data_IF_871729598618
#
_entry.id   IF_871729598618
#
_cell.length_a   1.000
_cell.length_b   1.000
_cell.length_c   1.000
_cell.angle_alpha   90.00
_cell.angle_beta   90.00
_cell.angle_gamma   90.00
#
_symmetry.space_group_name_H-M   'P 1'
#
loop_
_entity.id
_entity.type
_entity.pdbx_description
1 polymer ?
#
# COMPACT_ATOMS: atom_id res chain seq x y z
N UNK A 1 -5.26 16.66 34.36
CA UNK A 1 -4.46 16.04 33.85
C UNK A 1 -3.62 15.89 32.97
N UNK A 2 -2.76 16.62 32.50
CA UNK A 2 -1.80 16.44 31.55
C UNK A 2 -1.62 15.06 30.94
N UNK A 3 -1.99 14.94 29.68
CA UNK A 3 -1.04 13.45 28.94
C UNK A 3 0.00 13.53 29.11
N UNK A 4 0.51 12.35 29.87
CA UNK A 4 1.80 12.00 29.95
C UNK A 4 2.31 11.56 28.20
N UNK A 5 3.01 12.68 27.69
CA UNK A 5 3.15 12.14 26.28
C UNK A 5 4.67 11.80 26.31
N UNK A 6 4.02 10.36 26.50
CA UNK A 6 5.43 9.06 25.88
C UNK A 6 5.86 9.47 25.07
N UNK A 7 7.50 8.54 24.53
CA UNK A 7 8.42 9.28 23.76
C UNK A 7 8.09 8.21 22.54
N UNK A 8 7.85 8.09 21.48
CA UNK A 8 7.01 6.84 20.69
C UNK A 8 7.77 6.01 20.20
N UNK A 9 7.67 5.04 20.39
CA UNK A 9 8.92 3.79 20.40
C UNK A 9 8.80 2.93 18.57
N UNK A 10 7.87 3.18 18.11
CA UNK A 10 7.70 2.51 16.70
C UNK A 10 7.10 3.82 15.51
N UNK A 11 8.02 4.30 14.42
CA UNK A 11 7.35 5.62 13.50
C UNK A 11 7.33 4.60 12.28
N UNK A 12 6.45 4.64 11.48
CA UNK A 12 5.68 4.42 10.49
C UNK A 12 5.90 5.09 9.22
N UNK A 13 6.76 5.65 8.61
CA UNK A 13 6.93 6.76 7.92
C UNK A 13 6.48 6.50 6.55
N UNK A 14 5.45 7.27 5.74
CA UNK A 14 4.80 6.92 4.50
C UNK A 14 5.12 8.75 3.73
N UNK A 15 5.91 8.12 2.13
CA UNK A 15 6.38 8.80 1.26
C UNK A 15 5.52 9.13 0.45
N UNK A 16 4.94 10.47 0.38
CA UNK A 16 3.98 10.82 -0.57
C UNK A 16 4.60 11.22 -1.49
N UNK A 17 5.76 12.00 -1.46
CA UNK A 17 6.15 12.30 -2.80
C UNK A 17 6.76 10.62 -3.79
N UNK A 18 6.79 9.51 -3.17
CA UNK A 18 6.76 8.33 -3.72
C UNK A 18 5.40 7.41 -4.38
N UNK A 19 4.69 8.16 -3.87
CA UNK A 19 3.55 7.69 -3.97
C UNK A 19 2.81 8.67 -5.27
N UNK A 20 3.46 10.07 -5.10
CA UNK A 20 2.94 10.82 -6.35
C UNK A 20 3.43 10.03 -7.60
N UNK A 21 5.34 10.15 -7.77
CA UNK A 21 5.77 9.37 -8.78
C UNK A 21 5.43 8.20 -9.11
N UNK A 22 4.75 6.88 -8.59
CA UNK A 22 4.10 6.25 -8.72
C UNK A 22 2.90 6.47 -9.58
N UNK A 23 1.85 7.34 -9.21
CA UNK A 23 1.13 7.79 -10.29
C UNK A 23 1.27 8.17 -11.30
N UNK A 24 2.20 9.40 -11.16
CA UNK A 24 2.91 9.79 -12.57
C UNK A 24 3.63 8.92 -13.37
N UNK A 25 4.30 7.48 -12.76
CA UNK A 25 4.81 7.03 -13.69
C UNK A 25 3.81 6.01 -14.62
N UNK A 26 2.70 6.00 -13.73
CA UNK A 26 1.35 4.97 -14.53
C UNK A 26 0.83 5.56 -15.30
N UNK A 27 0.54 6.93 -15.29
CA UNK A 27 -0.07 7.95 -16.26
C UNK A 27 0.73 8.50 -17.33
N UNK A 28 1.89 8.21 -17.26
CA UNK A 28 2.90 7.79 -18.42
C UNK A 28 3.10 6.82 -18.94
N UNK A 29 2.51 5.63 -18.64
CA UNK A 29 3.10 4.34 -19.36
C UNK A 29 1.47 3.80 -19.79
N UNK A 30 0.36 4.52 -19.62
CA UNK A 30 -0.85 4.20 -20.05
C UNK A 30 -1.45 4.78 -20.88
N UNK A 31 -0.62 6.12 -21.11
CA UNK A 31 -0.79 7.03 -22.10
C UNK A 31 -1.63 8.28 -21.89
N UNK A 32 -1.66 9.01 -22.99
CA UNK A 32 -2.22 10.47 -22.41
C UNK A 32 -4.06 10.50 -22.93
N UNK A 33 -4.49 9.26 -23.45
CA UNK A 33 -5.05 8.65 -23.96
C UNK A 33 -6.42 7.81 -22.90
N UNK A 34 -6.22 7.74 -21.95
CA UNK A 34 -6.49 7.16 -20.61
C UNK A 34 -6.46 7.77 -19.43
N UNK A 35 -7.29 7.64 -18.60
CA UNK A 35 -7.77 8.14 -17.39
C UNK A 35 -6.89 7.69 -16.87
N UNK A 36 -6.31 8.13 -15.73
CA UNK A 36 -5.83 7.46 -14.65
C UNK A 36 -6.66 7.69 -13.40
N UNK A 37 -7.43 7.05 -12.35
CA UNK A 37 -8.02 6.79 -11.02
C UNK A 37 -7.83 6.13 -10.21
N UNK A 38 -7.51 7.03 -8.78
CA UNK A 38 -6.96 6.50 -8.13
C UNK A 38 -7.77 5.65 -6.49
N UNK A 39 -7.57 4.15 -6.32
CA UNK A 39 -8.12 3.72 -5.57
C UNK A 39 -7.41 4.02 -4.21
N UNK A 40 -8.34 4.72 -3.24
CA UNK A 40 -7.60 5.04 -1.88
C UNK A 40 -8.65 4.52 -0.85
N UNK A 41 -9.09 3.18 -0.94
CA UNK A 41 -9.91 2.54 0.36
C UNK A 41 -9.40 2.18 1.34
N UNK A 42 -10.07 1.72 2.16
CA UNK A 42 -9.38 1.15 3.53
C UNK A 42 -8.23 1.82 4.18
N UNK A 43 -8.54 3.16 4.15
CA UNK A 43 -7.56 4.37 4.53
C UNK A 43 -5.99 4.35 4.23
N UNK A 44 -6.62 4.28 2.72
CA UNK A 44 -5.58 4.17 2.08
C UNK A 44 -4.63 3.11 2.27
N UNK A 45 -5.25 2.05 2.01
CA UNK A 45 -4.48 0.67 2.45
C UNK A 45 -4.02 0.59 3.80
N UNK A 46 -4.31 1.43 4.96
CA UNK A 46 -3.49 2.00 6.27
C UNK A 46 -2.56 3.13 6.32
N UNK A 47 -2.25 3.33 5.01
CA UNK A 47 -1.61 4.81 4.49
C UNK A 47 -1.78 6.18 5.37
N UNK A 48 -3.16 6.55 5.89
CA UNK A 48 -4.25 7.84 5.67
C UNK A 48 -4.50 8.17 4.60
N UNK A 49 -6.20 8.11 4.59
CA UNK A 49 -6.95 8.46 3.29
C UNK A 49 -6.65 9.68 2.92
N UNK A 50 -6.58 10.77 3.68
CA UNK A 50 -6.94 12.57 3.81
C UNK A 50 -5.44 12.69 3.05
N UNK A 51 -4.47 12.66 3.37
CA UNK A 51 -3.32 13.07 3.19
C UNK A 51 -2.53 11.96 1.90
N UNK A 52 -3.30 10.85 1.31
CA UNK A 52 -2.76 9.95 0.52
C UNK A 52 -3.53 11.15 -1.09
N UNK A 53 -5.18 11.50 -0.33
CA UNK A 53 -5.97 11.56 -1.46
C UNK A 53 -5.38 12.78 -1.93
N UNK A 54 -4.96 13.66 -0.98
CA UNK A 54 -4.26 15.30 -1.26
C UNK A 54 -3.01 15.17 -1.90
N UNK A 55 -2.41 14.20 -1.70
CA UNK A 55 -0.93 14.28 -2.37
C UNK A 55 -1.04 13.57 -4.18
N UNK A 56 -2.20 12.90 -4.39
CA UNK A 56 -2.61 12.62 -5.48
C UNK A 56 -3.05 13.44 -6.16
N UNK A 57 -3.95 14.34 -5.71
CA UNK A 57 -4.85 15.49 -6.54
C UNK A 57 -3.60 16.04 -6.64
N UNK A 58 -2.71 16.72 -5.63
CA UNK A 58 -1.64 17.60 -6.27
C UNK A 58 -1.20 17.12 -7.54
N UNK A 59 -1.22 16.36 -8.08
CA UNK A 59 -0.06 15.94 -9.38
C UNK A 59 -1.05 15.75 -10.11
N UNK A 60 -2.56 15.92 -10.42
CA UNK A 60 -3.59 15.70 -10.84
C UNK A 60 -4.54 15.02 -11.33
N UNK A 61 -4.63 14.04 -9.99
CA UNK A 61 -5.64 12.87 -9.92
C UNK A 61 -6.64 13.69 -9.84
N UNK A 62 -7.92 13.43 -10.21
CA UNK A 62 -9.23 14.44 -10.45
C UNK A 62 -10.35 13.08 -9.76
N UNK A 63 -10.30 12.01 -10.06
CA UNK A 63 -11.42 10.82 -9.65
C UNK A 63 -10.99 9.69 -8.64
N UNK A 64 -11.20 9.84 -7.26
CA UNK A 64 -10.69 8.86 -6.33
C UNK A 64 -11.62 7.71 -6.35
N UNK A 65 -11.50 6.77 -6.14
CA UNK A 65 -12.38 5.54 -5.77
C UNK A 65 -12.17 5.00 -4.02
N UNK A 66 -13.07 5.04 -3.08
CA UNK A 66 -13.23 4.48 -1.90
C UNK A 66 -13.83 3.07 -1.34
N UNK A 67 -13.81 2.75 -0.67
CA UNK A 67 -14.51 1.42 -0.37
C UNK A 67 -15.80 1.41 0.28
N UNK A 68 -16.08 2.36 0.77
CA UNK A 68 -17.68 2.88 1.94
C UNK A 68 -18.11 4.24 1.36
N UNK A 69 -19.15 4.58 2.20
CA UNK A 69 -19.24 5.93 2.80
C UNK A 69 -18.97 6.23 3.53
N UNK A 70 -18.23 5.67 4.61
CA UNK A 70 -17.69 6.71 5.63
C UNK A 70 -16.27 7.06 5.32
N UNK A 71 -15.80 6.41 4.58
CA UNK A 71 -14.82 7.25 3.88
C UNK A 71 -14.69 8.21 2.72
N UNK A 72 -15.71 8.18 2.06
CA UNK A 72 -16.16 9.25 1.18
C UNK A 72 -16.20 10.43 1.97
N UNK A 73 -16.82 10.20 3.10
CA UNK A 73 -17.82 11.64 3.96
C UNK A 73 -16.35 12.23 4.57
N UNK A 74 -15.51 11.16 5.03
CA UNK A 74 -14.63 11.13 5.76
C UNK A 74 -13.64 12.54 4.63
N UNK A 75 -13.38 12.26 3.57
CA UNK A 75 -12.96 12.82 2.29
C UNK A 75 -13.25 14.13 2.05
N UNK A 76 -14.85 14.25 2.51
CA UNK A 76 -15.82 15.25 2.06
C UNK A 76 -15.49 16.29 3.40
N UNK A 77 -15.53 15.91 4.32
CA UNK A 77 -15.09 16.72 5.76
C UNK A 77 -14.05 17.30 5.50
N UNK A 78 -12.96 16.58 5.16
CA UNK A 78 -11.70 16.69 5.22
C UNK A 78 -11.39 18.03 3.67
N UNK A 79 -12.28 18.51 3.04
CA UNK A 79 -11.89 19.79 1.68
C UNK A 79 -11.67 18.92 0.93
N UNK A 80 -11.98 17.46 0.20
CA UNK A 80 -11.53 17.29 -0.94
C UNK A 80 -12.81 17.09 -1.66
N UNK A 81 -12.64 18.00 -3.00
CA UNK A 81 -13.72 18.37 -3.70
C UNK A 81 -13.97 17.61 -5.25
N UNK A 82 -12.59 16.94 -5.44
CA UNK A 82 -12.67 15.96 -6.34
C UNK A 82 -13.51 14.95 -6.59
N UNK A 83 -13.90 14.49 -7.84
CA UNK A 83 -14.18 13.42 -8.09
C UNK A 83 -14.52 12.13 -7.26
N UNK A 84 -15.36 11.51 -6.54
CA UNK A 84 -14.97 10.27 -5.37
C UNK A 84 -16.41 9.37 -5.88
N UNK A 85 -16.01 8.41 -6.31
CA UNK A 85 -16.62 7.04 -6.39
C UNK A 85 -16.74 6.23 -5.72
N UNK A 86 -17.86 5.82 -5.18
CA UNK A 86 -18.04 4.51 -3.66
C UNK A 86 -18.23 3.49 -4.38
N UNK A 87 -17.38 2.69 -4.35
CA UNK A 87 -17.18 0.96 -4.59
C UNK A 87 -18.82 0.31 -4.13
N UNK A 88 -18.81 0.54 -2.83
CA UNK A 88 -20.09 -0.64 -2.25
C UNK A 88 -20.31 -0.28 -0.88
N UNK A 89 -21.72 0.82 -1.06
CA UNK A 89 -22.72 1.25 0.10
C UNK A 89 -23.73 1.10 0.13
N UNK A 90 -24.54 -0.04 -0.41
CA UNK A 90 -26.09 0.10 -0.62
C UNK A 90 -26.29 1.78 -0.81
N UNK A 91 -26.35 2.39 -2.43
CA UNK A 91 -26.84 3.39 -2.86
C UNK A 91 -28.33 3.51 -2.76
N UNK A 92 -29.40 2.58 -2.52
CA UNK A 92 -30.97 2.52 -2.31
C UNK A 92 -31.15 2.68 -1.38
N UNK A 93 -30.43 2.03 -0.30
CA UNK A 93 -30.75 2.66 1.00
C UNK A 93 -29.98 4.56 1.56
N UNK A 94 -28.86 4.59 1.06
CA UNK A 94 -28.31 5.53 1.49
C UNK A 94 -27.91 7.38 0.63
N UNK A 95 -28.92 7.06 -0.98
CA UNK A 95 -29.13 7.69 -1.68
C UNK A 95 -28.85 9.31 -1.69
N UNK A 96 -29.37 9.80 -0.32
CA UNK A 96 -29.45 11.37 0.33
C UNK A 96 -27.97 12.00 0.76
N UNK A 97 -27.24 10.87 1.34
CA UNK A 97 -25.57 11.36 1.47
C UNK A 97 -24.85 11.16 -0.05
N UNK A 98 -24.84 10.52 -0.76
CA UNK A 98 -24.82 10.60 -2.23
C UNK A 98 -24.89 12.01 -2.51
N UNK A 99 -26.39 12.14 -3.03
CA UNK A 99 -26.79 13.75 -3.18
C UNK A 99 -25.99 14.96 -2.58
N UNK A 100 -26.37 14.85 -1.05
CA UNK A 100 -26.09 15.78 -0.49
C UNK A 100 -24.45 16.25 -0.30
N UNK A 101 -23.54 15.02 -0.65
CA UNK A 101 -21.69 15.61 -0.84
C UNK A 101 -21.45 15.40 -1.78
N UNK A 102 -22.07 15.17 -2.97
CA UNK A 102 -21.88 15.00 -4.48
C UNK A 102 -20.88 13.89 -4.68
N UNK A 103 -20.90 12.54 -4.26
CA UNK A 103 -20.24 11.21 -4.28
C UNK A 103 -21.49 10.62 -5.70
N UNK A 104 -20.48 9.89 -5.98
CA UNK A 104 -20.69 9.00 -7.21
C UNK A 104 -20.84 7.22 -6.91
N UNK A 105 -22.39 7.06 -7.13
CA UNK A 105 -22.52 5.39 -6.90
C UNK A 105 -21.93 4.81 -7.97
N UNK A 106 -21.15 3.77 -7.38
CA UNK A 106 -20.46 2.76 -8.13
C UNK A 106 -22.07 1.60 -8.25
N UNK A 107 -22.73 1.54 -8.89
CA UNK A 107 -24.47 0.20 -9.36
C UNK A 107 -23.99 -1.15 -9.95
N UNK A 108 -24.05 -1.80 -8.60
CA UNK A 108 -23.64 -3.25 -8.63
C UNK A 108 -24.45 -4.09 -8.52
N UNK A 109 -25.81 -3.73 -8.81
CA UNK A 109 -27.19 -5.09 -8.43
C UNK A 109 -28.31 -4.30 -9.28
N UNK A 110 -29.33 -4.76 -9.62
CA UNK A 110 -30.81 -4.29 -9.97
C UNK A 110 -31.20 -3.48 -9.29
N UNK A 111 -31.31 -3.66 -7.79
CA UNK A 111 -32.22 -2.50 -6.85
C UNK A 111 -31.65 -0.96 -6.67
N UNK A 112 -29.70 -1.13 -7.05
CA UNK A 112 -29.37 0.02 -7.39
C UNK A 112 -29.47 0.76 -8.38
N UNK A 113 -29.34 0.47 -9.48
CA UNK A 113 -30.00 0.79 -10.66
C UNK A 113 -31.78 1.28 -10.98
N UNK A 114 -32.22 0.89 -10.25
CA UNK A 114 -33.91 0.81 -10.09
C UNK A 114 -33.82 2.08 -9.14
N UNK A 115 -33.12 2.29 -8.19
CA UNK A 115 -32.10 3.46 -7.21
C UNK A 115 -32.25 4.88 -7.95
N UNK A 116 -31.19 4.30 -9.13
CA UNK A 116 -30.64 5.84 -9.83
C UNK A 116 -31.97 6.37 -10.59
N UNK A 117 -32.58 5.41 -11.33
CA UNK A 117 -33.95 5.76 -12.25
C UNK A 117 -34.53 6.53 -10.99
N UNK A 118 -35.14 5.93 -10.25
CA UNK A 118 -36.36 6.59 -9.14
C UNK A 118 -35.72 7.93 -8.76
N UNK A 119 -34.68 8.12 -8.30
CA UNK A 119 -34.30 9.38 -7.82
C UNK A 119 -33.55 10.41 -8.76
N UNK A 120 -33.83 9.87 -10.00
CA UNK A 120 -33.38 10.66 -11.40
C UNK A 120 -31.77 11.13 -11.28
N UNK A 121 -31.15 10.19 -10.43
CA UNK A 121 -29.42 10.28 -10.65
C UNK A 121 -28.93 10.74 -11.55
N UNK A 122 -27.92 11.18 -12.05
CA UNK A 122 -27.69 11.95 -13.65
C UNK A 122 -26.02 11.35 -13.66
N UNK A 123 -25.24 10.86 -12.65
CA UNK A 123 -23.66 10.26 -12.79
C UNK A 123 -23.41 9.31 -11.75
N UNK A 124 -23.45 8.12 -12.54
CA UNK A 124 -23.12 6.75 -11.39
C UNK A 124 -22.80 6.29 -12.53
N UNK A 125 -21.37 5.13 -11.49
CA UNK A 125 -21.02 4.03 -12.55
C UNK A 125 -21.63 2.79 -12.56
N UNK A 126 -21.61 2.28 -13.48
CA UNK A 126 -22.50 0.79 -13.86
C UNK A 126 -20.82 -0.55 -13.82
N UNK A 127 -21.14 -1.56 -12.57
CA UNK A 127 -20.43 -2.48 -12.56
C UNK A 127 -21.22 -3.34 -12.87
N UNK A 128 -20.28 -4.07 -13.95
CA UNK A 128 -20.84 -5.14 -15.18
C UNK A 128 -20.27 -6.97 -14.47
N UNK A 129 -20.34 -7.54 -14.48
CA UNK A 129 -20.15 -8.82 -13.95
C UNK A 129 -19.27 -9.53 -15.12
N UNK A 130 -17.68 -9.99 -15.40
CA UNK A 130 -17.37 -10.26 -16.66
C UNK A 130 -16.70 -11.93 -16.15
N UNK A 131 -16.54 -12.53 -15.15
CA UNK A 131 -16.47 -13.43 -14.43
C UNK A 131 -15.34 -13.53 -13.17
N UNK A 132 -14.96 -12.40 -12.75
CA UNK A 132 -15.42 -12.07 -11.26
C UNK A 132 -16.17 -12.88 -10.27
N UNK A 133 -17.15 -12.63 -10.38
CA UNK A 133 -18.17 -13.50 -9.25
C UNK A 133 -18.18 -12.78 -7.97
N UNK A 134 -18.20 -11.41 -7.98
CA UNK A 134 -18.23 -11.16 -6.11
C UNK A 134 -19.47 -9.69 -6.77
N UNK A 135 -19.57 -8.70 -7.77
CA UNK A 135 -20.45 -7.28 -7.83
C UNK A 135 -20.64 -7.26 -9.14
N UNK A 136 -21.82 -6.75 -9.48
CA UNK A 136 -22.03 -6.08 -10.76
C UNK A 136 -22.93 -6.57 -11.61
N UNK A 137 -23.68 -5.96 -12.61
CA UNK A 137 -24.80 -6.89 -12.97
C UNK A 137 -24.41 -8.07 -13.82
N UNK A 138 -25.30 -8.74 -14.09
CA UNK A 138 -25.17 -10.07 -14.45
C UNK A 138 -25.26 -9.53 -16.17
N UNK A 139 -24.96 -10.36 -17.13
CA UNK A 139 -25.05 -10.29 -18.68
C UNK A 139 -26.69 -10.25 -18.63
N UNK A 140 -27.10 -11.21 -18.40
CA UNK A 140 -28.82 -11.41 -18.46
C UNK A 140 -29.54 -10.16 -17.93
N UNK A 141 -28.78 -9.44 -16.51
CA UNK A 141 -29.77 -7.77 -16.02
C UNK A 141 -28.99 -6.92 -17.08
N UNK A 142 -28.05 -7.01 -17.67
CA UNK A 142 -27.57 -5.74 -18.35
C UNK A 142 -28.23 -5.70 -20.17
N UNK A 143 -28.48 -6.86 -20.12
CA UNK A 143 -29.63 -7.06 -21.49
C UNK A 143 -30.63 -6.99 -20.99
N UNK A 144 -31.27 -7.39 -20.18
CA UNK A 144 -32.60 -6.84 -19.82
C UNK A 144 -32.74 -5.20 -19.92
N UNK A 145 -32.01 -5.00 -19.22
CA UNK A 145 -31.65 -2.86 -18.77
C UNK A 145 -31.76 -2.00 -20.17
N UNK A 146 -30.86 -3.07 -21.20
CA UNK A 146 -30.39 -2.80 -22.77
C UNK A 146 -31.98 -2.42 -23.45
N UNK A 147 -32.58 -3.79 -23.43
CA UNK A 147 -34.26 -3.89 -24.04
C UNK A 147 -35.27 -2.69 -23.64
N UNK A 148 -35.23 -2.69 -22.49
CA UNK A 148 -35.83 -1.45 -21.79
C UNK A 148 -35.74 0.01 -21.94
N UNK A 149 -34.66 -0.05 -22.80
CA UNK A 149 -34.06 1.27 -23.37
C UNK A 149 -33.77 2.12 -22.04
N UNK A 150 -33.71 1.63 -20.75
CA UNK A 150 -32.61 2.16 -19.59
C UNK A 150 -31.80 2.73 -19.71
N UNK A 151 -30.92 2.20 -20.47
CA UNK A 151 -29.10 3.07 -20.72
C UNK A 151 -29.59 3.92 -21.53
N UNK A 152 -30.50 4.35 -22.50
CA UNK A 152 -30.60 5.65 -23.41
C UNK A 152 -31.16 6.18 -22.41
N UNK A 153 -32.53 6.22 -21.72
CA UNK A 153 -32.48 7.13 -20.85
C UNK A 153 -31.77 7.97 -19.62
N UNK A 154 -30.85 6.64 -18.97
CA UNK A 154 -30.03 6.76 -17.91
C UNK A 154 -28.80 6.18 -17.79
N UNK A 155 -28.07 6.56 -19.03
CA UNK A 155 -26.65 6.08 -19.72
C UNK A 155 -25.44 6.42 -18.47
N UNK A 156 -24.82 5.25 -18.05
CA UNK A 156 -24.08 4.99 -17.28
C UNK A 156 -22.57 6.00 -17.57
N UNK A 157 -22.30 6.73 -16.78
CA UNK A 157 -20.99 7.90 -17.31
C UNK A 157 -19.91 6.98 -17.24
N UNK A 158 -19.91 5.80 -16.79
CA UNK A 158 -18.12 5.04 -16.60
C UNK A 158 -19.17 3.37 -16.43
N UNK A 159 -18.77 2.61 -17.25
CA UNK A 159 -18.89 1.53 -17.46
C UNK A 159 -17.81 0.22 -16.96
N UNK A 160 -17.76 -0.33 -15.52
CA UNK A 160 -16.39 -0.70 -15.07
C UNK A 160 -16.36 -2.04 -14.80
N UNK A 161 -15.90 -3.13 -14.67
CA UNK A 161 -15.78 -4.63 -14.87
C UNK A 161 -14.18 -4.43 -13.89
N UNK A 162 -14.04 -5.63 -13.39
CA UNK A 162 -12.26 -6.04 -12.76
C UNK A 162 -12.47 -7.97 -13.14
N UNK A 163 -10.82 -7.44 -13.08
CA UNK A 163 -9.99 -8.79 -13.48
C UNK A 163 -9.60 -9.80 -12.56
N UNK A 164 -10.20 -11.27 -12.73
CA UNK A 164 -9.92 -12.00 -11.54
C UNK A 164 -7.98 -12.61 -11.59
N UNK A 165 -7.59 -12.69 -12.38
CA UNK A 165 -6.34 -13.67 -12.70
C UNK A 165 -5.46 -12.48 -13.32
N UNK A 166 -5.23 -10.81 -13.05
CA UNK A 166 -4.46 -10.37 -13.75
C UNK A 166 -3.14 -9.76 -13.27
N UNK A 167 -2.96 -10.37 -11.72
CA UNK A 167 -1.13 -10.62 -11.47
C UNK A 167 -0.75 -12.09 -12.28
N UNK A 168 -1.20 -12.75 -12.99
CA UNK A 168 -0.92 -14.16 -13.90
C UNK A 168 -1.12 -13.93 -15.52
N UNK A 169 0.18 -13.05 -16.17
CA UNK A 169 -0.57 -13.07 -17.20
C UNK A 169 -0.91 -13.81 -18.46
N UNK A 170 -0.53 -15.26 -18.32
CA UNK A 170 -0.87 -16.25 -18.72
C UNK A 170 -2.18 -16.65 -18.78
N UNK A 171 -3.10 -16.46 -17.78
CA UNK A 171 -4.13 -16.81 -17.55
C UNK A 171 -5.06 -16.69 -18.47
N UNK A 172 -6.12 -17.92 -19.34
CA UNK A 172 -6.83 -17.48 -20.57
C UNK A 172 -7.89 -16.77 -19.52
N UNK A 173 -8.34 -16.80 -18.53
CA UNK A 173 -9.22 -15.77 -17.87
C UNK A 173 -9.20 -14.72 -18.06
N UNK A 174 -8.28 -14.05 -18.00
CA UNK A 174 -8.12 -12.32 -18.67
C UNK A 174 -8.36 -12.06 -19.95
N UNK A 175 -8.21 -13.07 -21.33
CA UNK A 175 -8.70 -13.07 -22.27
C UNK A 175 -10.52 -12.94 -22.66
N UNK A 176 -10.80 -13.82 -21.18
CA UNK A 176 -12.38 -14.24 -21.40
C UNK A 176 -13.14 -13.06 -20.65
N UNK A 177 -12.75 -12.26 -19.79
CA UNK A 177 -13.25 -10.64 -19.17
C UNK A 177 -13.19 -10.24 -20.25
N UNK A 178 -11.82 -9.84 -20.72
CA UNK A 178 -12.22 -8.57 -21.61
C UNK A 178 -12.69 -8.73 -22.90
N UNK A 179 -12.84 -10.08 -23.36
CA UNK A 179 -13.73 -9.81 -24.20
C UNK A 179 -15.30 -9.79 -24.09
N UNK A 180 -15.80 -10.45 -23.10
CA UNK A 180 -16.90 -10.25 -21.82
C UNK A 180 -17.25 -9.08 -21.73
N UNK A 181 -16.55 -8.09 -21.09
CA UNK A 181 -16.93 -6.37 -21.17
C UNK A 181 -16.74 -6.01 -22.02
N UNK A 182 -16.13 -6.04 -23.45
CA UNK A 182 -15.86 -5.33 -25.02
C UNK A 182 -17.39 -5.54 -25.45
N UNK A 183 -17.62 -6.90 -25.23
CA UNK A 183 -19.09 -7.36 -25.49
C UNK A 183 -20.34 -5.93 -25.12
N UNK A 184 -20.08 -5.92 -23.76
CA UNK A 184 -20.68 -5.24 -22.87
C UNK A 184 -20.34 -3.73 -23.45
N UNK A 185 -19.20 -3.37 -23.49
CA UNK A 185 -19.11 -1.76 -23.82
C UNK A 185 -19.35 -1.50 -25.15
N UNK A 186 -19.98 -2.43 -26.37
CA UNK A 186 -20.16 -1.99 -27.35
C UNK A 186 -21.54 -2.04 -27.27
N UNK A 187 -21.98 -2.79 -26.81
CA UNK A 187 -23.87 -2.90 -26.39
C UNK A 187 -24.54 -1.50 -25.57
N UNK A 188 -23.54 -1.33 -24.43
CA UNK A 188 -24.36 -0.14 -23.77
C UNK A 188 -23.54 1.84 -24.06
N UNK A 189 -22.42 1.64 -25.01
CA UNK A 189 -21.39 2.56 -25.44
C UNK A 189 -22.07 3.53 -24.35
N UNK A 190 -20.87 3.41 -23.50
CA UNK A 190 -20.99 4.92 -22.26
C UNK A 190 -19.59 5.76 -23.24
N UNK A 191 -19.77 6.45 -22.34
CA UNK A 191 -18.98 7.97 -22.11
C UNK A 191 -17.43 7.13 -21.98
N UNK A 192 -17.22 6.53 -21.05
CA UNK A 192 -15.88 5.71 -20.20
C UNK A 192 -16.20 4.34 -20.20
N UNK A 193 -15.40 3.24 -20.54
CA UNK A 193 -15.13 1.84 -19.97
C UNK A 193 -13.65 1.62 -19.11
N UNK A 194 -13.93 1.26 -17.41
CA UNK A 194 -12.56 0.66 -17.14
C UNK A 194 -12.77 -0.66 -17.01
N UNK A 195 -11.57 -1.38 -17.36
CA UNK A 195 -11.21 -2.88 -17.02
C UNK A 195 -10.72 -2.96 -16.02
N UNK A 196 -9.37 -2.67 -16.57
CA UNK A 196 -7.74 -2.71 -15.57
C UNK A 196 -7.86 -1.73 -14.65
N UNK A 197 -7.43 -2.64 -12.84
CA UNK A 197 -6.57 -2.32 -12.24
C UNK A 197 -5.28 -1.99 -12.19
N UNK A 198 -4.55 -1.88 -10.86
CA UNK A 198 -2.96 -2.14 -10.88
C UNK A 198 -2.54 -3.27 -11.74
N UNK A 199 -2.63 -4.49 -11.27
CA UNK A 199 -2.27 -5.53 -11.83
C UNK A 199 -2.04 -5.84 -13.87
N UNK A 200 -3.79 -5.50 -13.97
CA UNK A 200 -4.44 -5.58 -14.69
C UNK A 200 -3.34 -4.50 -16.44
N UNK A 201 -2.72 -3.41 -15.89
CA UNK A 201 -2.09 -2.21 -16.55
C UNK A 201 -1.16 -2.94 -17.19
N UNK A 202 -0.50 -3.94 -17.07
CA UNK A 202 0.92 -5.02 -17.46
C UNK A 202 0.25 -5.75 -18.32
N UNK A 203 -1.08 -6.00 -18.32
CA UNK A 203 -1.71 -6.70 -19.67
C UNK A 203 -1.38 -6.52 -20.92
N UNK A 204 -1.31 -4.84 -21.24
CA UNK A 204 -1.21 -4.41 -22.40
C UNK A 204 -2.47 -3.28 -22.80
N UNK A 205 -2.26 -2.71 -23.57
CA UNK A 205 -3.22 -1.42 -23.78
C UNK A 205 -5.22 -2.02 -24.15
N UNK A 206 -4.91 -2.99 -24.13
CA UNK A 206 -6.41 -3.46 -25.07
C UNK A 206 -7.14 -4.04 -23.57
N UNK A 207 -6.64 -3.58 -22.13
CA UNK A 207 -7.36 -3.92 -20.75
C UNK A 207 -7.46 -2.70 -20.81
N UNK A 208 -7.10 -1.33 -21.10
CA UNK A 208 -7.23 -0.04 -20.18
C UNK A 208 -8.42 0.54 -20.43
N UNK A 209 -8.80 -0.13 -21.97
CA UNK A 209 -10.24 0.88 -22.55
C UNK A 209 -10.05 2.59 -22.49
N UNK A 210 -10.43 3.51 -21.76
CA UNK A 210 -10.98 4.76 -21.33
C UNK A 210 -10.07 5.38 -20.22
N UNK A 211 -10.12 4.50 -19.18
CA UNK A 211 -9.52 4.57 -17.98
C UNK A 211 -9.56 3.44 -17.40
N UNK A 212 -7.69 3.53 -16.67
CA UNK A 212 -7.72 2.52 -15.29
C UNK A 212 -7.61 2.61 -14.19
N UNK A 213 -7.77 2.12 -12.78
CA UNK A 213 -8.32 2.18 -11.33
C UNK A 213 -7.05 1.75 -11.16
N UNK A 214 -6.24 2.62 -10.30
CA UNK A 214 -4.73 2.39 -9.52
C UNK A 214 -4.94 2.34 -8.15
N UNK A 215 -4.65 1.10 -7.34
CA UNK A 215 -4.18 1.00 -6.23
C UNK A 215 -3.32 0.59 -5.81
N UNK A 216 -3.10 -1.03 -5.53
CA UNK A 216 -1.71 -1.06 -4.83
C UNK A 216 -0.44 -0.76 -5.59
N UNK A 217 -0.40 -0.34 -6.88
CA UNK A 217 0.68 0.01 -7.41
C UNK A 217 0.97 0.98 -7.26
N UNK A 218 -0.28 2.27 -6.70
CA UNK A 218 0.16 3.57 -5.98
C UNK A 218 1.27 3.88 -4.75
N UNK A 219 0.67 2.57 -4.21
CA UNK A 219 1.71 2.00 -2.93
C UNK A 219 2.99 1.44 -2.89
N UNK A 220 3.56 1.35 -4.16
CA UNK A 220 4.63 0.03 -4.48
C UNK A 220 4.57 -1.27 -4.65
N UNK A 221 3.75 -1.93 -4.32
CA UNK A 221 3.24 -2.87 -5.09
C UNK A 221 3.42 -3.42 -6.34
N UNK A 222 4.29 -4.55 -6.37
CA UNK A 222 4.59 -5.29 -7.65
C UNK A 222 3.42 -6.39 -8.22
N UNK A 223 2.34 -6.02 -7.69
CA UNK A 223 1.32 -7.21 -7.84
C UNK A 223 1.59 -8.11 -9.53
N UNK A 224 1.91 -7.23 -10.36
CA UNK A 224 2.10 -8.03 -12.19
C UNK A 224 3.88 -8.68 -12.06
N UNK A 225 4.43 -8.22 -11.31
CA UNK A 225 5.78 -9.14 -11.60
C UNK A 225 6.51 -8.33 -12.16
N UNK A 226 6.41 -7.50 -12.73
CA UNK A 226 7.19 -6.78 -13.52
C UNK A 226 8.77 -6.26 -12.69
N UNK A 227 9.65 -6.93 -13.42
CA UNK A 227 11.14 -6.99 -13.20
C UNK A 227 12.07 -5.73 -14.88
N UNK A 228 12.84 -4.96 -14.04
CA UNK A 228 12.86 -4.04 -12.92
C UNK A 228 11.76 -3.45 -12.46
N UNK A 229 11.32 -3.64 -10.85
CA UNK A 229 10.23 -3.39 -10.31
C UNK A 229 9.97 -1.43 -10.79
N UNK A 230 9.17 -1.12 -11.40
CA UNK A 230 8.86 0.37 -12.17
C UNK A 230 8.55 1.39 -10.72
N UNK A 231 7.62 0.76 -9.51
CA UNK A 231 7.08 1.44 -8.60
C UNK A 231 8.49 1.55 -7.43
N UNK A 232 8.31 3.02 -6.71
CA UNK A 232 8.92 2.91 -5.84
C UNK A 232 8.04 2.14 -4.32
N UNK A 233 8.84 1.78 -3.64
CA UNK A 233 8.70 2.08 -1.86
C UNK A 233 7.80 3.10 -1.19
N UNK A 234 6.93 2.69 -0.65
CA UNK A 234 6.25 4.22 -0.64
C UNK A 234 6.55 4.08 1.30
N UNK A 235 6.68 2.96 2.08
CA UNK A 235 6.57 2.67 3.39
C UNK A 235 8.15 2.72 4.02
N UNK A 236 8.25 3.18 5.27
CA UNK A 236 8.96 2.77 6.00
C UNK A 236 8.91 2.41 7.38
N UNK A 237 9.47 1.41 8.23
CA UNK A 237 9.16 1.37 9.49
C UNK A 237 10.25 1.05 10.69
N UNK A 238 10.54 2.01 11.61
CA UNK A 238 11.67 2.12 12.44
C UNK A 238 11.04 1.89 13.45
N UNK A 239 11.85 1.22 14.56
CA UNK A 239 11.21 1.17 15.90
C UNK A 239 12.72 1.08 17.12
N UNK A 240 12.68 1.84 18.12
CA UNK A 240 13.22 1.95 19.14
C UNK A 240 14.17 0.59 19.37
N UNK A 241 15.37 0.98 20.19
CA UNK A 241 15.76 -0.49 20.88
C UNK A 241 15.47 0.37 22.55
N UNK A 242 15.20 -0.45 23.07
CA UNK A 242 14.24 -0.26 24.43
C UNK A 242 15.31 -0.88 25.89
N UNK A 243 16.12 -2.04 25.37
CA UNK A 243 16.82 -2.35 25.99
C UNK A 243 17.90 -3.57 25.72
N UNK A 244 19.10 -3.62 26.25
CA UNK A 244 20.01 -4.37 25.36
C UNK A 244 20.73 -5.42 26.66
N UNK A 245 20.59 -6.84 26.49
CA UNK A 245 21.69 -7.70 27.41
C UNK A 245 21.86 -8.87 27.13
N UNK A 246 23.29 -8.99 27.84
CA UNK A 246 23.69 -10.62 26.92
C UNK A 246 23.04 -11.85 27.69
N UNK A 247 22.98 -12.68 27.20
CA UNK A 247 22.20 -14.28 27.15
C UNK A 247 22.96 -14.92 27.32
N UNK A 248 23.19 -16.24 27.85
CA UNK A 248 24.73 -17.21 28.06
C UNK A 248 23.89 -18.19 26.79
N UNK A 249 24.86 -19.12 26.44
CA UNK A 249 24.42 -20.30 25.51
C UNK A 249 23.24 -21.07 26.34
N UNK A 250 22.45 -21.47 25.25
CA UNK A 250 21.52 -22.33 25.81
C UNK A 250 20.22 -21.93 26.01
N UNK A 251 19.92 -20.50 26.49
CA UNK A 251 19.31 -20.19 27.28
C UNK A 251 17.80 -19.55 26.46
N UNK A 252 16.88 -19.72 27.07
CA UNK A 252 15.37 -19.39 25.82
C UNK A 252 15.11 -18.24 25.64
N UNK A 253 14.29 -17.68 24.73
CA UNK A 253 13.87 -16.55 24.24
C UNK A 253 13.00 -16.20 24.03
N UNK A 254 12.02 -15.30 24.57
CA UNK A 254 10.32 -15.40 23.96
C UNK A 254 9.49 -16.14 25.22
N UNK A 255 8.14 -16.33 24.49
CA UNK A 255 6.99 -17.16 24.58
C UNK A 255 7.41 -18.20 23.83
N UNK A 256 7.38 -19.33 24.82
CA UNK A 256 6.93 -20.80 24.69
C UNK A 256 8.64 -21.24 24.13
N UNK A 257 9.47 -20.48 24.54
CA UNK A 257 11.03 -20.42 24.13
C UNK A 257 11.49 -21.33 22.64
N UNK A 258 10.97 -20.66 21.71
CA UNK A 258 10.78 -21.36 20.00
C UNK A 258 12.24 -20.86 19.59
N UNK A 259 13.07 -20.17 20.53
CA UNK A 259 14.51 -19.98 20.57
C UNK A 259 15.28 -19.97 21.19
N UNK A 260 16.35 -20.47 21.08
CA UNK A 260 17.40 -20.28 22.25
C UNK A 260 18.64 -20.89 21.71
N UNK A 261 19.64 -20.01 22.20
CA UNK A 261 20.93 -19.22 21.71
C UNK A 261 21.74 -20.34 21.79
N UNK A 262 22.23 -20.20 20.54
CA UNK A 262 23.62 -21.33 20.53
C UNK A 262 25.06 -20.85 20.88
N UNK A 263 24.86 -19.15 21.28
CA UNK A 263 26.57 -18.98 21.52
C UNK A 263 25.96 -18.12 22.78
N UNK A 264 27.08 -17.03 23.47
CA UNK A 264 26.96 -16.13 24.16
C UNK A 264 26.61 -15.17 23.19
N UNK A 265 24.87 -14.57 23.59
CA UNK A 265 24.54 -13.86 22.58
C UNK A 265 23.85 -12.57 23.47
N UNK A 266 23.83 -11.23 22.34
CA UNK A 266 23.81 -9.86 22.62
C UNK A 266 22.54 -9.89 22.23
N UNK A 267 21.38 -9.45 23.47
CA UNK A 267 19.98 -9.63 22.30
C UNK A 267 19.46 -8.15 22.83
N UNK A 268 18.64 -7.27 21.75
CA UNK A 268 17.85 -6.49 22.18
C UNK A 268 16.24 -6.27 22.26
N UNK A 269 16.02 -6.09 22.77
CA UNK A 269 14.55 -5.42 22.63
C UNK A 269 14.03 -4.35 22.37
N UNK A 270 13.17 -4.65 21.26
CA UNK A 270 12.98 -3.54 20.28
C UNK A 270 10.92 -3.21 20.66
N UNK A 271 10.99 -1.83 20.69
CA UNK A 271 9.85 -1.27 20.85
C UNK A 271 8.29 -1.35 19.71
N UNK A 272 8.27 -2.55 19.38
CA UNK A 272 6.83 -2.79 18.20
C UNK A 272 7.07 -4.50 18.29
N UNK A 273 5.48 -4.50 18.31
CA UNK A 273 5.12 -6.37 18.48
C UNK A 273 3.61 -6.10 17.49
N UNK A 274 2.93 -7.53 17.76
CA UNK A 274 1.89 -7.27 16.77
C UNK A 274 0.73 -6.27 17.38
N UNK A 275 0.49 -5.67 18.36
CA UNK A 275 0.06 -4.28 18.59
C UNK A 275 0.15 -3.18 17.43
N UNK A 276 1.16 -3.00 16.81
CA UNK A 276 1.80 -2.03 16.05
C UNK A 276 1.55 -2.66 14.44
N UNK A 277 0.67 -3.79 14.61
CA UNK A 277 0.71 -4.33 12.94
C UNK A 277 1.72 -4.99 12.40
N UNK A 278 2.86 -5.67 13.26
CA UNK A 278 3.82 -6.11 12.35
C UNK A 278 3.02 -7.59 12.65
N UNK A 279 3.15 -8.89 11.79
CA UNK A 279 2.38 -9.94 11.87
C UNK A 279 3.46 -11.14 12.47
N UNK A 280 2.19 -11.68 13.46
CA UNK A 280 3.03 -12.53 14.57
C UNK A 280 4.05 -13.93 13.93
N UNK A 281 3.65 -13.65 12.09
CA UNK A 281 4.50 -15.17 11.96
C UNK A 281 5.98 -14.56 11.65
N UNK A 282 6.11 -13.43 11.38
CA UNK A 282 7.91 -12.85 11.50
C UNK A 282 8.20 -13.58 12.45
N UNK A 283 7.78 -13.92 13.63
CA UNK A 283 8.46 -15.25 14.33
C UNK A 283 9.99 -15.78 13.73
N UNK A 284 11.74 -15.45 14.05
CA UNK A 284 12.18 -16.24 13.83
C UNK A 284 12.38 -15.86 11.76
N UNK A 285 11.59 -15.28 11.37
CA UNK A 285 11.74 -14.96 9.52
C UNK A 285 12.84 -13.89 8.94
N UNK A 286 12.49 -13.07 10.24
CA UNK A 286 12.90 -11.51 9.40
C UNK A 286 13.76 -10.82 10.03
N UNK A 287 14.99 -9.95 9.90
CA UNK A 287 16.14 -9.28 10.26
C UNK A 287 15.44 -8.06 10.38
N UNK A 288 16.18 -6.86 11.56
CA UNK A 288 16.29 -5.79 11.59
C UNK A 288 17.72 -4.72 10.91
N UNK A 289 17.68 -4.08 9.99
CA UNK A 289 18.28 -3.03 9.21
C UNK A 289 19.04 -1.94 10.35
N UNK A 290 20.19 -2.14 10.17
CA UNK A 290 20.99 -1.34 11.02
C UNK A 290 22.30 -0.73 10.38
N UNK A 291 22.55 0.41 9.70
CA UNK A 291 23.06 0.94 9.50
C UNK A 291 24.65 0.10 8.22
N UNK A 292 23.86 -0.91 7.20
CA UNK A 292 24.89 -1.89 7.10
C UNK A 292 24.43 -2.97 7.44
N UNK A 293 24.89 -3.10 8.64
CA UNK A 293 24.20 -4.42 9.38
C UNK A 293 22.78 -5.41 9.23
N UNK A 294 22.80 -6.34 9.89
CA UNK A 294 21.29 -7.14 9.60
C UNK A 294 21.23 -7.74 11.34
N UNK A 295 20.35 -7.89 12.18
CA UNK A 295 20.15 -8.61 13.24
C UNK A 295 18.68 -9.47 12.90
N UNK A 296 19.36 -10.93 13.00
CA UNK A 296 17.39 -11.53 13.09
C UNK A 296 17.15 -11.87 14.25
N UNK A 297 15.53 -11.54 14.35
CA UNK A 297 14.77 -11.52 15.26
C UNK A 297 14.86 -12.78 15.75
N UNK A 298 14.46 -13.21 16.70
CA UNK A 298 14.59 -14.18 17.65
C UNK A 298 13.51 -14.36 18.02
N UNK A 299 13.00 -15.53 18.71
CA UNK A 299 11.84 -15.76 19.78
C UNK A 299 10.61 -15.32 18.78
N UNK A 300 9.13 -15.52 19.88
CA UNK A 300 8.35 -15.21 19.63
C UNK A 300 8.48 -13.35 19.49
N UNK A 301 7.06 -12.58 18.62
CA UNK A 301 6.97 -11.53 18.83
C UNK A 301 6.03 -11.60 20.05
N UNK A 302 6.05 -10.41 20.66
CA UNK A 302 5.30 -9.65 21.95
C UNK A 302 4.56 -8.94 21.61
N UNK A 303 3.50 -8.79 22.53
CA UNK A 303 2.19 -7.50 22.05
C UNK A 303 2.74 -5.98 21.89
N UNK A 304 4.14 -5.53 22.73
CA UNK A 304 4.54 -4.04 22.08
C UNK A 304 5.90 -4.21 22.09
N UNK A 305 6.68 -5.70 22.01
CA UNK A 305 7.47 -5.82 21.56
C UNK A 305 7.98 -7.08 20.56
N UNK A 306 9.70 -6.84 20.57
CA UNK A 306 10.00 -8.22 19.64
C UNK A 306 11.86 -8.10 20.03
N UNK A 307 12.40 -8.88 20.05
CA UNK A 307 13.89 -9.50 20.47
C UNK A 307 14.57 -9.58 19.24
N UNK A 308 15.82 -9.22 18.79
CA UNK A 308 17.05 -9.35 18.12
C UNK A 308 17.81 -9.42 18.84
N UNK A 309 18.72 -10.20 17.89
CA UNK A 309 19.99 -10.90 17.76
C UNK A 309 21.55 -10.09 17.30
N UNK A 310 21.40 -9.17 17.95
CA UNK A 310 23.06 -7.59 17.82
C UNK A 310 24.55 -8.52 17.96
N UNK A 311 24.52 -9.82 18.09
CA UNK A 311 25.59 -10.33 18.81
C UNK A 311 27.14 -9.83 17.54
N UNK A 312 26.67 -9.71 16.72
CA UNK A 312 27.50 -9.44 15.49
C UNK A 312 27.57 -7.87 14.84
N UNK A 313 26.29 -7.08 15.11
CA UNK A 313 26.20 -5.55 14.96
C UNK A 313 27.11 -4.77 16.21
N UNK A 314 28.02 -3.53 15.28
CA UNK A 314 28.51 -3.01 15.95
C UNK A 314 27.81 -2.18 17.67
N UNK A 315 28.65 -2.38 18.77
CA UNK A 315 27.82 -1.61 20.12
C UNK A 315 27.42 -0.42 19.90
N UNK A 316 28.24 0.47 19.22
CA UNK A 316 27.72 1.93 19.10
C UNK A 316 26.92 2.21 18.15
N UNK A 317 25.87 0.81 17.71
CA UNK A 317 24.78 1.42 16.80
C UNK A 317 23.50 0.97 17.72
N UNK A 318 23.97 -0.11 18.91
CA UNK A 318 22.96 -0.76 19.35
C UNK A 318 22.30 0.25 21.06
N UNK A 319 22.78 0.87 21.36
CA UNK A 319 22.20 1.71 22.20
C UNK A 319 20.84 2.08 22.71
N UNK A 320 19.67 1.88 23.80
CA UNK A 320 18.66 1.99 23.88
C UNK A 320 18.50 3.33 23.48
N UNK A 321 17.40 3.59 22.65
CA UNK A 321 16.82 4.88 21.91
C UNK A 321 17.40 5.25 20.62
N UNK A 322 18.38 4.11 20.17
CA UNK A 322 18.47 4.31 18.78
C UNK A 322 17.67 3.29 18.00
N UNK A 323 17.35 3.62 16.76
CA UNK A 323 16.35 3.16 15.20
C UNK A 323 16.96 1.71 14.67
N UNK A 324 16.14 1.12 15.05
CA UNK A 324 16.53 -0.48 13.90
C UNK A 324 14.94 0.41 12.89
N UNK A 325 15.58 -0.27 11.30
CA UNK A 325 14.62 -0.57 10.18
C UNK A 325 14.10 -1.40 9.91
N UNK A 326 12.57 -2.21 10.19
CA UNK A 326 12.36 -2.94 9.75
C UNK A 326 11.28 -3.50 8.28
N UNK A 327 10.98 -2.29 7.49
CA UNK A 327 11.02 -2.24 6.39
C UNK A 327 11.57 -1.00 5.72
N UNK A 328 12.03 -0.82 4.57
CA UNK A 328 12.70 -0.27 3.70
C UNK A 328 13.18 -0.11 2.80
N UNK A 329 14.12 0.59 1.94
CA UNK A 329 14.61 0.35 1.00
C UNK A 329 15.06 -1.03 0.50
N UNK A 330 15.94 -1.13 1.50
CA UNK A 330 16.65 -2.65 1.27
C UNK A 330 16.05 -4.03 1.81
N UNK A 331 14.24 -4.24 2.53
CA UNK A 331 13.74 -4.88 3.02
C UNK A 331 12.37 -4.39 2.63
N UNK A 332 11.88 -4.72 1.52
CA UNK A 332 10.17 -3.94 1.15
C UNK A 332 9.77 -4.76 1.48
N UNK A 333 8.27 -4.30 1.05
CA UNK A 333 7.08 -4.88 1.79
C UNK A 333 6.36 -6.16 1.23
N UNK A 334 7.06 -6.33 -0.53
CA UNK A 334 6.72 -7.33 -0.88
C UNK A 334 8.11 -8.57 -0.20
N UNK A 335 9.12 -8.18 0.04
CA UNK A 335 10.16 -9.35 1.35
C UNK A 335 9.85 -9.43 2.53
N UNK A 336 8.91 -8.55 3.21
CA UNK A 336 7.87 -8.73 4.37
C UNK A 336 7.14 -10.09 4.08
N UNK A 337 6.12 -9.72 3.13
CA UNK A 337 5.08 -10.93 3.14
C UNK A 337 5.68 -12.25 2.48
N UNK A 338 6.78 -12.02 1.30
CA UNK A 338 7.06 -13.44 1.20
C UNK A 338 8.01 -14.37 2.19
N UNK A 339 8.41 -13.16 3.28
CA UNK A 339 8.99 -13.84 3.98
C UNK A 339 8.12 -14.89 5.14
N UNK A 340 6.97 -14.87 5.32
CA UNK A 340 5.84 -14.81 6.66
C UNK A 340 4.93 -15.63 5.83
N UNK A 341 4.54 -15.76 4.37
CA UNK A 341 3.59 -16.29 3.63
C UNK A 341 2.19 -15.16 3.73
N UNK A 342 2.20 -14.12 3.70
CA UNK A 342 0.59 -13.46 3.32
C UNK A 342 0.80 -13.03 2.33
N UNK A 343 -0.57 -12.14 2.12
CA UNK A 343 -0.02 -11.22 0.93
C UNK A 343 0.46 -9.74 1.06
N UNK A 344 1.26 -9.12 0.20
CA UNK A 344 1.29 -7.81 0.62
C UNK A 344 0.48 -6.45 0.83
N UNK A 345 -1.19 -7.13 0.57
CA UNK A 345 -2.46 -6.25 0.90
C UNK A 345 -2.51 -6.44 1.84
N UNK A 346 -2.69 -7.54 2.77
CA UNK A 346 -3.15 -7.85 4.08
C UNK A 346 -1.78 -6.98 5.16
N UNK A 347 -0.87 -7.35 4.64
CA UNK A 347 0.98 -7.01 5.25
C UNK A 347 0.69 -5.42 5.47
N UNK A 348 0.35 -4.70 4.05
CA UNK A 348 0.37 -3.28 4.21
C UNK A 348 -0.80 -2.53 5.02
N UNK A 349 -2.26 -2.97 5.16
CA UNK A 349 -3.32 -2.69 5.87
C UNK A 349 -3.32 -2.90 7.03
N UNK A 350 -2.63 -3.69 7.62
CA UNK A 350 -2.22 -3.93 8.73
C UNK A 350 -1.28 -3.43 9.73
N UNK A 351 -0.45 -2.82 8.74
CA UNK A 351 1.63 -2.75 9.05
C UNK A 351 1.20 -1.29 9.87
N UNK A 352 1.67 -0.81 10.99
CA UNK A 352 1.62 0.93 11.36
C UNK A 352 0.77 1.34 12.38
N UNK A 353 -0.44 -0.03 12.14
CA UNK A 353 -1.92 0.15 13.09
C UNK A 353 -1.62 0.80 14.44
N UNK A 354 -0.69 0.74 15.44
CA UNK A 354 0.29 0.91 16.51
C UNK A 354 1.25 2.21 16.21
N UNK A 355 1.26 2.26 14.97
CA UNK A 355 2.69 3.18 15.21
C UNK A 355 2.15 4.76 14.96
N UNK A 356 3.72 5.44 15.00
CA UNK A 356 3.09 6.93 15.36
C UNK A 356 3.48 7.34 13.35
N UNK A 357 2.34 7.35 12.68
CA UNK A 357 2.80 7.61 11.35
C UNK A 357 3.11 9.08 11.30
N UNK A 358 4.20 9.58 9.76
CA UNK A 358 4.14 10.07 9.77
C UNK A 358 5.00 10.09 8.05
N UNK A 359 4.08 11.96 7.30
CA UNK A 359 4.32 11.62 6.44
C UNK A 359 5.66 12.39 5.87
N UNK A 360 6.25 12.24 4.71
CA UNK A 360 7.39 12.82 4.04
C UNK A 360 7.02 13.23 2.55
N UNK A 361 7.50 14.55 2.21
CA UNK A 361 7.29 15.03 0.94
C UNK A 361 8.20 15.01 -0.01
N UNK A 362 9.77 14.31 0.36
CA UNK A 362 10.77 13.67 -0.62
C UNK A 362 10.98 12.61 -1.33
N UNK A 363 11.04 12.69 -2.86
CA UNK A 363 10.90 11.29 -3.45
C UNK A 363 11.76 10.14 -3.54
N UNK A 364 12.87 10.47 -2.54
CA UNK A 364 13.28 9.55 -1.75
C UNK A 364 13.34 8.97 -0.20
N UNK A 365 13.22 8.15 0.07
CA UNK A 365 13.13 7.72 1.84
C UNK A 365 14.43 7.87 2.04
N UNK A 366 14.59 8.99 2.99
CA UNK A 366 16.39 9.15 3.65
C UNK A 366 16.90 7.83 3.62
N UNK A 367 17.83 7.50 3.34
CA UNK A 367 19.14 6.88 3.33
C UNK A 367 19.19 7.16 4.68
N UNK A 368 19.87 5.75 5.55
CA UNK A 368 20.68 5.91 6.57
C UNK A 368 21.65 6.55 6.26
N UNK A 369 23.14 7.28 6.69
CA UNK A 369 23.99 8.19 6.65
C UNK A 369 25.09 6.79 6.56
N UNK A 370 25.64 6.66 5.31
CA UNK A 370 26.84 5.13 5.55
C UNK A 370 27.69 6.43 6.25
N UNK A 371 28.16 5.89 7.45
CA UNK A 371 29.20 6.67 7.89
C UNK A 371 30.83 6.33 6.73
N UNK A 372 31.46 7.40 6.09
CA UNK A 372 32.61 7.56 5.72
C UNK A 372 33.00 7.24 6.58
N UNK A 373 34.33 5.92 6.38
CA UNK A 373 35.21 5.23 7.15
C UNK A 373 36.17 6.87 7.23
N UNK A 374 36.39 7.30 8.53
CA UNK A 374 37.37 7.89 8.83
C UNK A 374 38.71 7.40 8.42
N UNK A 375 39.56 7.35 7.11
CA UNK A 375 40.39 6.96 6.70
C UNK A 375 41.99 7.85 7.66
N UNK A 376 41.95 6.79 8.29
CA UNK A 376 43.47 7.24 9.05
C UNK A 376 44.78 6.44 8.73
N UNK A 377 45.05 8.37 7.71
CA UNK A 377 46.37 7.81 6.80
C UNK A 377 47.43 8.32 7.55
N UNK A 378 47.91 7.39 8.90
CA UNK A 378 49.12 7.78 10.21
C UNK A 378 50.63 7.84 8.90
N UNK A 379 50.70 8.77 8.54
CA UNK A 379 52.43 8.97 7.60
C UNK A 379 53.25 9.48 8.89
N UNK A 380 53.95 8.58 9.79
CA UNK A 380 55.39 9.15 10.42
C UNK A 380 56.18 9.43 9.42
N UNK A 381 56.22 10.27 8.74
CA UNK A 381 57.87 10.95 8.53
C UNK A 381 58.84 11.17 9.89
N UNK A 382 60.16 10.24 9.53
CA UNK A 382 61.05 10.22 10.45
C UNK A 382 62.13 11.33 10.37
N UNK A 383 62.21 12.66 10.78
CA UNK A 383 62.78 13.38 10.61
C UNK A 383 64.58 13.22 11.35
N UNK A 384 65.20 12.71 10.82
CA UNK A 384 66.58 12.41 11.20
C UNK A 384 67.81 13.01 10.70
N UNK A 385 68.02 14.07 10.69
CA UNK A 385 69.75 14.36 11.04
C UNK A 385 70.85 14.27 9.97
N UNK A 386 70.51 15.17 9.50
CA UNK A 386 72.60 16.10 9.57
C UNK A 386 73.21 16.63 10.04
N UNK A 387 74.12 16.02 11.05
CA UNK A 387 75.42 16.81 11.30
C UNK A 387 76.66 16.29 10.70
N UNK A 388 77.76 17.44 10.04
CA UNK A 388 78.77 17.26 9.92
C UNK A 388 79.76 16.72 10.33
N UNK A 389 80.52 15.51 10.48
CA UNK A 389 82.21 15.55 10.32
C UNK A 389 82.55 14.25 10.58
#
# INVERSE_FOLDING_TARGET
MLPLVRPRNAIFEINLGAIQANFRAITALVGLGVRVAAVVKSDAYGLGVVEIARALIHVGCDLLFVGNLEEALLLRSSHVDEAIAVFCDDFAKFGRFYQSNNLIPVVNNCAELEAVIATGTKTYFLNVETGFSRFGLAIADVRRAYFSGTFDMYPPSVVLSHLACSETVADPTNVLQRNRFRAIYDLIKPTCGSLAASAGIWLGKSYHFDMVRVGSALYGLNDAGIRPNPLQAVARLRAKILDVRNVARREAVGYGATFRTGRATRVATVGIGYTHGLPWACANKISARFAGYSAPLIGTICMENMTIDITDVPEALCGPGNFVELLGNDFTLDDLAEAVGLSPHEVLTRLGAGCTRRYLNSSLLPTTPRNKALDFDGSSEMNDGKARL
#
